data_IF_983808441468
#
_entry.id   IF_983808441468
#
_cell.length_a   1.000
_cell.length_b   1.000
_cell.length_c   1.000
_cell.angle_alpha   90.00
_cell.angle_beta   90.00
_cell.angle_gamma   90.00
#
_symmetry.space_group_name_H-M   'P 1'
#
loop_
_entity.id
_entity.type
_entity.pdbx_description
1 polymer ?
#
# COMPACT_ATOMS: atom_id res chain seq x y z
N UNK A 1 3.22 15.39 -7.69
CA UNK A 1 3.14 14.26 -6.75
C UNK A 1 2.84 14.19 -5.06
N UNK A 2 2.36 12.67 -4.67
CA UNK A 2 1.70 13.00 -3.65
C UNK A 2 1.90 12.77 -2.29
N UNK A 3 1.89 13.08 -1.46
CA UNK A 3 2.67 12.56 -0.17
C UNK A 3 1.92 11.28 0.64
N UNK A 4 2.07 10.30 0.71
CA UNK A 4 1.63 9.12 1.53
C UNK A 4 0.44 9.32 2.64
N UNK A 5 0.96 10.39 3.38
CA UNK A 5 0.37 10.61 4.79
C UNK A 5 -0.87 11.72 4.07
N UNK A 6 -0.30 12.67 3.16
CA UNK A 6 -1.70 13.70 2.61
C UNK A 6 -2.74 12.75 1.87
N UNK A 7 -2.43 12.03 1.10
CA UNK A 7 -3.17 11.26 0.30
C UNK A 7 -4.20 10.15 1.08
N UNK A 8 -3.80 9.58 2.23
CA UNK A 8 -4.28 9.04 3.14
C UNK A 8 -4.93 9.47 3.54
N UNK A 9 -5.01 10.70 4.14
CA UNK A 9 -5.77 11.59 4.87
C UNK A 9 -7.18 12.30 3.85
N UNK A 10 -6.85 12.27 3.04
CA UNK A 10 -7.43 12.93 1.84
C UNK A 10 -8.51 12.26 1.54
N UNK A 11 -8.22 10.71 0.96
CA UNK A 11 -9.24 9.72 0.86
C UNK A 11 -10.28 9.37 2.57
N UNK A 12 -9.85 9.27 3.53
CA UNK A 12 -10.38 9.18 4.59
C UNK A 12 -11.18 10.46 5.22
N UNK A 13 -11.27 11.54 4.39
CA UNK A 13 -11.84 12.63 4.14
C UNK A 13 -11.49 14.03 5.99
N UNK A 14 -10.15 13.39 5.86
CA UNK A 14 -9.54 14.72 6.62
C UNK A 14 -8.97 15.63 6.01
N UNK A 15 -8.79 16.67 6.67
CA UNK A 15 -7.71 17.54 6.40
C UNK A 15 -6.93 17.33 6.53
N UNK A 16 -5.76 18.36 5.09
CA UNK A 16 -4.26 18.19 5.55
C UNK A 16 -3.89 18.78 6.66
N UNK A 17 -4.36 19.86 6.78
CA UNK A 17 -4.10 20.97 8.23
C UNK A 17 -4.49 19.97 9.43
N UNK A 18 -5.45 19.29 9.62
CA UNK A 18 -5.97 18.42 10.60
C UNK A 18 -4.56 17.70 10.94
N UNK A 19 -3.86 17.44 12.37
CA UNK A 19 -2.76 16.75 12.08
C UNK A 19 -3.13 15.98 13.47
N UNK A 20 -4.19 15.68 14.49
CA UNK A 20 -4.70 14.91 15.72
C UNK A 20 -4.35 13.96 15.70
N UNK A 21 -4.98 13.30 14.22
CA UNK A 21 -4.79 11.53 13.95
C UNK A 21 -3.41 11.43 13.34
N UNK A 22 -2.27 12.24 12.94
CA UNK A 22 -1.32 11.77 12.26
C UNK A 22 -0.44 10.55 12.83
N UNK A 23 0.30 10.79 13.70
CA UNK A 23 0.83 9.64 14.56
C UNK A 23 0.43 8.38 14.61
N UNK A 24 -1.21 8.05 14.33
CA UNK A 24 -2.30 7.02 14.74
C UNK A 24 -2.01 6.62 13.27
N UNK A 25 -2.10 7.30 11.81
CA UNK A 25 -2.48 7.12 10.83
C UNK A 25 -0.68 6.48 9.67
N UNK A 26 0.21 7.27 10.64
CA UNK A 26 1.54 6.89 10.25
C UNK A 26 1.91 5.29 11.28
N UNK A 27 1.31 4.90 11.99
CA UNK A 27 1.33 3.79 12.45
C UNK A 27 0.96 2.78 11.63
N UNK A 28 -0.84 3.13 11.20
CA UNK A 28 -1.37 2.35 10.53
C UNK A 28 -0.66 2.03 9.27
N UNK A 29 -0.33 3.11 8.76
CA UNK A 29 0.38 2.91 7.27
C UNK A 29 1.42 2.05 7.23
N UNK A 30 2.48 2.47 8.24
CA UNK A 30 3.92 1.76 8.22
C UNK A 30 3.54 0.00 8.58
N UNK A 31 1.99 -0.22 9.57
CA UNK A 31 2.54 -1.55 9.30
C UNK A 31 1.64 -2.18 7.99
N UNK A 32 1.01 -1.43 7.39
CA UNK A 32 0.60 -1.75 6.11
C UNK A 32 1.66 -1.91 4.94
N UNK A 33 2.51 -1.17 5.03
CA UNK A 33 3.58 -1.37 4.28
C UNK A 33 4.30 -2.58 4.83
N UNK A 34 4.41 -2.68 6.11
CA UNK A 34 5.03 -4.07 6.61
C UNK A 34 4.61 -5.33 5.82
N UNK A 35 3.58 -5.46 5.43
CA UNK A 35 3.00 -6.57 4.72
C UNK A 35 2.92 -6.54 3.14
N UNK A 36 3.18 -5.07 2.73
CA UNK A 36 3.08 -4.93 1.06
C UNK A 36 4.83 -5.74 1.21
N UNK A 37 6.33 -5.04 2.19
CA UNK A 37 7.38 -5.75 2.01
C UNK A 37 7.20 -7.26 2.07
N UNK A 38 6.23 -7.86 2.93
CA UNK A 38 6.42 -9.51 2.95
C UNK A 38 5.67 -9.73 1.66
N UNK A 39 4.66 -9.41 1.27
CA UNK A 39 4.13 -9.47 -0.28
C UNK A 39 5.36 -9.77 -1.59
N UNK A 40 6.78 -8.47 -1.17
CA UNK A 40 7.73 -8.64 -2.34
C UNK A 40 7.60 -7.00 -2.54
N UNK A 41 6.58 -6.24 -2.71
CA UNK A 41 6.38 -4.73 -2.82
C UNK A 41 7.06 -3.91 -2.50
N UNK A 42 7.41 -2.98 -3.17
CA UNK A 42 8.35 -1.78 -2.57
C UNK A 42 10.29 -2.30 -2.59
N UNK A 43 10.87 -1.90 -2.01
CA UNK A 43 11.71 -2.05 -1.51
C UNK A 43 12.13 -3.31 -0.55
N UNK A 44 13.32 -4.06 -0.77
CA UNK A 44 13.18 -5.39 -0.33
C UNK A 44 13.75 -5.23 1.65
N UNK A 45 14.04 -3.87 1.97
CA UNK A 45 15.16 -3.72 3.18
C UNK A 45 13.84 -3.30 4.05
N UNK A 46 12.39 -3.24 3.27
CA UNK A 46 11.21 -2.52 3.83
C UNK A 46 11.46 -1.09 3.78
N UNK A 47 10.20 -0.25 4.03
CA UNK A 47 9.78 1.21 3.85
C UNK A 47 8.96 1.86 5.25
N UNK A 48 9.07 2.68 5.35
CA UNK A 48 8.01 3.32 6.72
C UNK A 48 8.23 4.85 6.47
N UNK A 49 6.94 6.13 6.80
CA UNK A 49 7.31 7.22 6.82
C UNK A 49 6.90 7.47 8.01
N UNK A 50 7.57 8.89 8.21
CA UNK A 50 7.36 9.63 9.37
C UNK A 50 6.89 10.68 9.63
N UNK A 51 6.55 11.06 8.49
CA UNK A 51 5.67 12.63 8.50
C UNK A 51 5.01 12.79 6.94
N UNK A 52 4.63 13.72 6.56
CA UNK A 52 3.84 13.92 5.53
C UNK A 52 4.79 14.51 4.06
N UNK A 53 6.55 14.09 4.46
CA UNK A 53 7.15 14.66 3.79
C UNK A 53 7.36 13.50 2.93
N UNK A 54 7.40 12.51 2.77
CA UNK A 54 7.55 11.07 1.97
C UNK A 54 6.59 10.88 0.76
N UNK A 55 7.00 11.20 0.22
CA UNK A 55 5.81 10.87 -1.35
C UNK A 55 5.89 9.47 -1.61
N UNK A 56 5.08 9.02 -2.64
CA UNK A 56 4.94 7.42 -3.08
C UNK A 56 6.15 7.43 -4.29
N UNK A 57 6.51 8.24 -4.13
CA UNK A 57 7.50 8.03 -5.29
C UNK A 57 8.84 7.63 -4.58
N UNK A 58 8.78 7.97 -3.69
CA UNK A 58 9.97 7.15 -2.73
C UNK A 58 10.08 5.66 -2.51
N UNK A 59 8.64 5.37 -2.39
CA UNK A 59 8.24 3.87 -2.18
C UNK A 59 8.05 3.27 -3.36
N UNK A 60 7.43 3.69 -4.81
CA UNK A 60 7.53 2.95 -5.80
C UNK A 60 7.09 4.02 -6.72
N UNK A 61 7.97 3.69 -8.39
CA UNK A 61 7.65 4.70 -9.35
C UNK A 61 6.43 5.05 -9.82
N UNK A 62 5.90 6.06 -9.95
CA UNK A 62 4.15 6.44 -10.17
C UNK A 62 3.97 6.15 -11.48
N UNK A 63 4.78 5.37 -12.74
CA UNK A 63 4.78 4.66 -13.85
C UNK A 63 3.81 3.29 -13.43
N UNK A 64 4.66 2.75 -11.98
CA UNK A 64 4.33 1.56 -12.31
C UNK A 64 3.05 1.15 -12.40
N UNK A 65 2.83 -0.40 -12.99
CA UNK A 65 1.46 -0.31 -13.27
C UNK A 65 0.61 -0.49 -12.39
N UNK A 66 1.21 -1.48 -11.04
CA UNK A 66 0.71 -1.26 -9.84
C UNK A 66 0.31 -0.32 -8.80
N UNK A 67 0.60 0.70 -9.24
CA UNK A 67 0.81 1.96 -8.64
C UNK A 67 -0.75 2.62 -8.05
N UNK A 68 -1.69 2.74 -8.67
CA UNK A 68 -3.07 2.94 -8.35
C UNK A 68 -3.38 1.85 -7.28
N UNK A 69 -2.91 0.13 -7.13
CA UNK A 69 -3.95 -0.59 -6.73
C UNK A 69 -3.27 -0.99 -5.36
N UNK A 70 -2.07 -0.42 -5.12
CA UNK A 70 -1.04 -0.13 -4.32
C UNK A 70 -1.77 0.72 -3.22
N UNK A 71 -1.87 2.34 -3.75
CA UNK A 71 -2.83 3.01 -3.33
C UNK A 71 -4.72 2.75 -2.40
N UNK A 72 -4.83 2.08 -3.55
CA UNK A 72 -6.06 1.62 -2.74
C UNK A 72 -6.01 0.26 -2.15
N UNK A 73 -4.97 -0.31 -1.76
CA UNK A 73 -4.85 -1.31 -0.33
C UNK A 73 -4.18 -1.45 0.74
N UNK A 74 -3.36 0.62 0.31
CA UNK A 74 -2.83 0.83 1.44
C UNK A 74 -4.42 1.70 2.36
N UNK A 75 -4.48 2.48 1.78
CA UNK A 75 -6.09 3.26 2.11
C UNK A 75 -7.08 2.14 2.45
N UNK A 76 -7.42 1.10 2.01
CA UNK A 76 -8.37 0.32 2.64
C UNK A 76 -7.73 -0.21 3.83
N UNK A 77 -6.86 -1.05 3.98
CA UNK A 77 -6.02 -1.37 5.37
C UNK A 77 -6.52 -0.67 6.54
N UNK A 78 -5.68 1.04 5.90
CA UNK A 78 -5.82 1.81 6.84
C UNK A 78 -7.54 2.03 7.39
N UNK A 79 -8.39 1.99 6.54
CA UNK A 79 -9.90 2.39 6.81
C UNK A 79 -10.01 1.75 7.62
N UNK A 80 -9.79 0.28 7.35
CA UNK A 80 -10.09 -0.88 8.21
C UNK A 80 -9.84 -0.63 10.03
N UNK A 81 -8.58 -0.31 10.11
CA UNK A 81 -7.86 0.00 11.50
C UNK A 81 -8.37 1.37 11.92
N UNK A 82 -8.43 2.43 10.73
CA UNK A 82 -8.35 3.57 12.12
C UNK A 82 -10.07 4.14 11.91
N UNK A 83 -10.63 3.67 10.93
CA UNK A 83 -12.48 4.04 10.54
C UNK A 83 -12.62 2.90 9.66
N UNK A 84 -13.27 1.68 10.49
CA UNK A 84 -14.35 1.15 9.56
C UNK A 84 -15.62 1.16 9.41
N UNK A 85 -16.14 1.17 8.34
CA UNK A 85 -17.38 0.96 7.75
C UNK A 85 -18.66 0.52 8.70
N UNK A 86 -19.25 0.80 8.76
CA UNK A 86 -20.88 0.62 10.04
C UNK A 86 -21.10 -0.57 9.31
N UNK A 87 -21.23 -0.70 8.08
CA UNK A 87 -22.41 -1.62 7.35
C UNK A 87 -21.23 -3.57 7.15
N UNK A 88 -21.79 -4.15 7.90
CA UNK A 88 -21.47 -5.42 7.09
C UNK A 88 -21.38 -5.45 6.08
N UNK A 89 -22.17 -5.43 5.05
CA UNK A 89 -22.17 -5.46 3.84
C UNK A 89 -20.77 -4.64 3.29
N UNK A 90 -20.73 -3.88 3.92
CA UNK A 90 -19.26 -2.92 3.42
C UNK A 90 -18.10 -3.51 3.53
N UNK A 91 -18.02 -3.51 5.06
CA UNK A 91 -16.90 -4.64 5.52
C UNK A 91 -16.72 -5.68 4.89
N UNK A 92 -17.31 -6.27 4.29
CA UNK A 92 -17.13 -8.04 4.22
C UNK A 92 -16.80 -7.81 2.11
N UNK A 93 -17.44 -6.49 1.32
CA UNK A 93 -16.81 -6.08 0.28
C UNK A 93 -15.53 -5.70 -0.01
N UNK A 94 -14.86 -4.68 1.27
CA UNK A 94 -14.02 -4.29 1.55
C UNK A 94 -12.65 -5.19 1.69
N UNK A 95 -13.03 -6.79 2.54
CA UNK A 95 -12.31 -7.49 3.17
C UNK A 95 -12.26 -8.22 1.44
N UNK A 96 -12.77 -8.80 0.96
CA UNK A 96 -12.87 -9.67 -0.32
C UNK A 96 -11.80 -8.78 -1.16
N UNK A 97 -11.69 -7.55 -1.26
CA UNK A 97 -11.08 -6.90 -2.25
C UNK A 97 -9.67 -6.44 -1.89
N UNK A 98 -9.53 -6.64 -0.22
CA UNK A 98 -8.02 -6.73 -0.01
C UNK A 98 -7.50 -7.58 -0.35
N UNK A 99 -8.19 -9.17 -0.07
CA UNK A 99 -7.73 -10.29 -0.44
C UNK A 99 -7.08 -10.54 -2.12
N UNK A 100 -7.99 -10.09 -2.99
CA UNK A 100 -7.80 -10.09 -4.10
C UNK A 100 -6.50 -9.35 -4.27
N UNK A 101 -6.41 -7.74 -3.83
CA UNK A 101 -5.32 -7.31 -4.66
C UNK A 101 -4.15 -7.92 -3.89
N UNK A 102 -4.20 -8.74 -2.80
CA UNK A 102 -2.90 -8.89 -1.91
C UNK A 102 -2.64 -10.36 -2.97
N UNK A 103 -3.62 -10.94 -3.19
CA UNK A 103 -3.13 -12.41 -4.47
C UNK A 103 -2.56 -11.97 -5.50
N UNK A 104 -3.19 -10.79 -6.39
CA UNK A 104 -2.41 -10.54 -7.35
C UNK A 104 -1.47 -9.18 -7.30
N UNK A 105 -1.39 -8.42 -6.53
CA UNK A 105 0.05 -7.73 -6.03
C UNK A 105 1.42 -9.19 -6.01
N UNK A 106 1.13 -10.41 -4.88
CA UNK A 106 2.18 -11.95 -4.85
C UNK A 106 2.00 -12.72 -5.71
N UNK A 107 0.91 -12.35 -6.55
CA UNK A 107 0.88 -13.32 -8.17
C UNK A 107 1.90 -12.33 -9.51
N UNK A 108 2.11 -10.97 -9.01
CA UNK A 108 2.93 -10.30 -9.83
C UNK A 108 3.93 -10.47 -9.82
N UNK A 109 4.57 -10.06 -8.08
CA UNK A 109 6.21 -10.96 -7.78
C UNK A 109 6.62 -12.23 -8.40
N UNK A 110 5.57 -12.82 -8.00
CA UNK A 110 6.13 -14.54 -8.20
C UNK A 110 6.34 -14.53 -9.96
N UNK A 111 5.45 -13.86 -10.86
CA UNK A 111 5.56 -13.72 -12.69
C UNK A 111 7.10 -13.14 -12.75
N UNK A 112 7.63 -11.64 -11.39
CA UNK A 112 8.84 -11.28 -12.33
C UNK A 112 10.36 -12.00 -11.77
N UNK A 113 9.50 -12.69 -10.29
CA UNK A 113 10.90 -13.57 -10.20
C UNK A 113 10.89 -14.87 -10.86
N UNK A 114 10.20 -15.28 -11.32
CA UNK A 114 10.39 -17.00 -12.39
C UNK A 114 10.86 -16.04 -13.87
N UNK A 115 10.74 -15.16 -14.50
CA UNK A 115 10.72 -14.38 -15.71
C UNK A 115 12.37 -14.11 -15.17
N UNK A 116 12.84 -13.49 -14.08
CA UNK A 116 13.96 -13.37 -13.71
C UNK A 116 15.39 -14.52 -13.86
N UNK A 117 14.72 -15.72 -13.26
CA UNK A 117 15.53 -17.14 -13.02
C UNK A 117 15.29 -17.54 -14.92
N UNK A 118 14.46 -17.35 -15.26
CA UNK A 118 14.84 -18.32 -16.44
C UNK A 118 15.51 -17.47 -17.50
N UNK A 119 16.41 -15.81 -17.36
CA UNK A 119 17.27 -14.97 -18.01
C UNK A 119 18.36 -15.14 -17.25
N UNK A 120 18.63 -15.71 -15.97
CA UNK A 120 19.65 -16.54 -15.25
C UNK A 120 19.84 -17.77 -16.08
N UNK A 121 18.99 -18.72 -16.67
CA UNK A 121 19.43 -19.95 -16.98
C UNK A 121 19.82 -19.59 -18.34
N UNK A 122 19.06 -19.22 -19.59
CA UNK A 122 19.46 -19.23 -20.67
C UNK A 122 20.22 -17.94 -21.41
N UNK A 123 20.33 -16.74 -20.08
CA UNK A 123 20.98 -15.86 -20.49
C UNK A 123 22.55 -15.71 -20.40
N UNK A 124 23.14 -16.82 -20.34
CA UNK A 124 24.41 -16.77 -19.53
C UNK A 124 25.70 -16.18 -21.02
#
# INVERSE_FOLDING_TARGET
>A
MESILTSVKKLLGIDKDYTHFDNDLIMHINSVFMVLTQLGVGPSEGFAISDANTMWSDFIGEDDKNFQAIKTYVYMKVRLMFDPPLSSAVLDSMSRTICELEWRLNVQVDIVDSMRKEEIQNGV
#
